data_IF_898103986446
#
_entry.id   IF_898103986446
#
_cell.length_a   1.000
_cell.length_b   1.000
_cell.length_c   1.000
_cell.angle_alpha   90.00
_cell.angle_beta   90.00
_cell.angle_gamma   90.00
#
_symmetry.space_group_name_H-M   'P 1'
#
loop_
_entity.id
_entity.type
_entity.pdbx_description
1 polymer ?
#
# COMPACT_ATOMS: atom_id res chain seq x y z
N UNK A 1 -87.94 -21.91 20.36
CA UNK A 1 -87.93 -21.91 18.67
C UNK A 1 -87.51 -20.47 18.56
N UNK A 2 -85.86 -20.38 18.47
CA UNK A 2 -84.84 -19.26 17.96
C UNK A 2 -83.71 -19.88 16.95
N UNK A 3 -84.14 -19.50 16.16
CA UNK A 3 -83.37 -19.89 15.33
C UNK A 3 -81.63 -18.95 14.88
N UNK A 4 -80.33 -19.50 15.33
CA UNK A 4 -79.47 -19.02 15.13
C UNK A 4 -78.78 -18.69 13.47
N UNK A 5 -78.91 -17.63 12.97
CA UNK A 5 -78.30 -17.70 11.43
C UNK A 5 -76.98 -16.96 11.53
N UNK A 6 -75.99 -18.28 10.91
CA UNK A 6 -74.72 -17.82 11.21
C UNK A 6 -74.58 -17.15 9.22
N UNK A 7 -74.32 -15.75 10.34
CA UNK A 7 -73.55 -15.32 8.55
C UNK A 7 -72.26 -15.66 8.31
N UNK A 8 -71.96 -16.07 7.27
CA UNK A 8 -71.01 -16.75 6.60
C UNK A 8 -70.75 -15.30 5.67
N UNK A 9 -69.69 -14.79 6.14
CA UNK A 9 -68.80 -13.92 5.67
C UNK A 9 -67.49 -14.42 4.44
N UNK A 10 -68.70 -13.73 3.36
CA UNK A 10 -67.60 -14.37 2.05
C UNK A 10 -66.48 -13.16 1.84
N UNK A 11 -65.20 -14.26 1.92
CA UNK A 11 -64.22 -13.67 2.00
C UNK A 11 -63.92 -13.39 -0.03
N UNK A 12 -64.29 -12.16 0.06
CA UNK A 12 -63.97 -11.58 -1.48
C UNK A 12 -62.14 -11.44 -1.50
N UNK A 13 -61.42 -13.02 -2.28
CA UNK A 13 -60.44 -13.37 -3.00
C UNK A 13 -60.12 -12.48 -3.90
N UNK A 14 -60.00 -10.79 -3.77
CA UNK A 14 -59.65 -10.51 -5.21
C UNK A 14 -58.30 -11.06 -5.59
N UNK A 15 -58.85 -11.45 -7.15
CA UNK A 15 -57.71 -11.81 -7.69
C UNK A 15 -56.93 -10.70 -8.47
N UNK A 16 -55.60 -11.08 -8.72
CA UNK A 16 -54.49 -9.97 -8.86
C UNK A 16 -54.97 -9.71 -10.24
N UNK A 17 -54.95 -8.71 -11.02
CA UNK A 17 -55.01 -8.78 -12.72
C UNK A 17 -53.34 -8.70 -13.38
N UNK A 18 -52.98 -9.01 -14.10
CA UNK A 18 -51.83 -9.27 -15.41
C UNK A 18 -51.05 -7.61 -14.84
N UNK A 19 -52.02 -6.68 -15.62
CA UNK A 19 -51.92 -5.45 -14.90
C UNK A 19 -51.67 -4.77 -14.00
N UNK A 20 -52.16 -4.84 -13.05
CA UNK A 20 -51.87 -4.54 -11.45
C UNK A 20 -50.02 -5.02 -11.13
N UNK A 21 -50.14 -6.48 -11.79
CA UNK A 21 -48.54 -6.96 -11.42
C UNK A 21 -47.64 -6.35 -12.25
N UNK A 22 -48.02 -5.73 -13.53
CA UNK A 22 -46.97 -5.22 -14.17
C UNK A 22 -46.59 -3.68 -13.97
N UNK A 23 -47.70 -2.84 -13.62
CA UNK A 23 -47.53 -1.68 -13.21
C UNK A 23 -46.17 -1.97 -11.92
N UNK A 24 -46.76 -2.71 -10.76
CA UNK A 24 -46.02 -2.75 -10.08
C UNK A 24 -43.87 -3.08 -10.15
N UNK A 25 -43.94 -4.20 -11.02
CA UNK A 25 -42.85 -4.76 -11.58
C UNK A 25 -41.77 -3.70 -12.27
N UNK A 26 -43.16 -2.67 -12.97
CA UNK A 26 -42.83 -1.81 -13.80
C UNK A 26 -42.01 -0.54 -12.61
N UNK A 27 -42.80 -0.18 -11.79
CA UNK A 27 -42.59 1.13 -10.31
C UNK A 27 -41.34 0.07 -9.91
N UNK A 28 -41.28 -0.75 -9.50
CA UNK A 28 -39.74 -1.42 -9.01
C UNK A 28 -38.21 -1.78 -9.95
N UNK A 29 -38.74 -1.38 -11.29
CA UNK A 29 -37.86 -1.46 -12.06
C UNK A 29 -37.33 -0.35 -12.10
N UNK A 30 -37.88 0.70 -12.28
CA UNK A 30 -37.89 2.36 -12.30
C UNK A 30 -37.06 2.19 -11.13
N UNK A 31 -37.53 1.87 -10.06
CA UNK A 31 -36.60 2.74 -8.59
C UNK A 31 -35.22 1.74 -8.52
N UNK A 32 -35.25 0.62 -8.72
CA UNK A 32 -34.18 0.19 -8.57
C UNK A 32 -32.65 0.37 -9.70
N UNK A 33 -33.56 1.14 -10.84
CA UNK A 33 -32.48 1.58 -12.14
C UNK A 33 -32.05 2.81 -11.77
N UNK A 34 -32.98 3.63 -10.81
CA UNK A 34 -32.34 4.92 -10.32
C UNK A 34 -31.28 4.74 -9.23
N UNK A 35 -31.75 3.74 -8.16
CA UNK A 35 -30.71 3.61 -6.93
C UNK A 35 -29.40 2.33 -6.91
N UNK A 36 -29.68 1.95 -7.81
CA UNK A 36 -28.38 1.18 -8.43
C UNK A 36 -26.99 1.74 -8.26
N UNK A 37 -27.31 2.83 -9.49
CA UNK A 37 -26.12 4.02 -9.90
C UNK A 37 -25.58 4.70 -8.43
N UNK A 38 -26.86 4.64 -7.32
CA UNK A 38 -26.59 6.12 -6.50
C UNK A 38 -25.83 5.42 -5.41
N UNK A 39 -26.30 3.77 -4.92
CA UNK A 39 -25.52 3.11 -4.10
C UNK A 39 -24.39 2.69 -4.45
N UNK A 40 -23.71 2.27 -6.06
CA UNK A 40 -22.68 2.15 -6.12
C UNK A 40 -21.66 3.12 -5.86
N UNK A 41 -22.10 4.46 -6.04
CA UNK A 41 -21.58 5.44 -6.40
C UNK A 41 -21.43 5.73 -4.53
N UNK A 42 -21.74 5.59 -3.61
CA UNK A 42 -21.79 5.75 -2.45
C UNK A 42 -21.10 5.15 -1.39
N UNK A 43 -20.98 3.74 -2.09
CA UNK A 43 -20.35 2.73 -1.61
C UNK A 43 -18.92 3.03 -1.98
N UNK A 44 -18.49 3.37 -2.89
CA UNK A 44 -17.66 3.97 -3.52
C UNK A 44 -16.15 5.19 -2.79
N UNK A 45 -17.53 6.28 -2.48
CA UNK A 45 -16.82 7.26 -1.81
C UNK A 45 -16.60 6.83 -0.06
N UNK A 46 -17.53 5.53 0.33
CA UNK A 46 -17.02 5.20 1.63
C UNK A 46 -16.09 4.29 1.35
N UNK A 47 -15.63 3.47 0.44
CA UNK A 47 -14.03 2.78 0.42
C UNK A 47 -13.11 3.75 -0.01
N UNK A 48 -13.28 4.93 -0.38
CA UNK A 48 -11.94 6.46 -1.02
C UNK A 48 -11.83 6.77 0.82
N UNK A 49 -13.24 7.38 1.47
CA UNK A 49 -12.55 7.79 2.65
C UNK A 49 -12.31 6.83 3.38
N UNK A 50 -12.10 5.26 3.60
CA UNK A 50 -11.42 4.91 4.03
C UNK A 50 -10.21 4.48 4.01
N UNK A 51 -9.83 4.22 2.50
CA UNK A 51 -8.17 4.62 2.80
C UNK A 51 -7.32 5.45 2.54
N UNK A 52 -8.26 6.66 2.89
CA UNK A 52 -8.06 7.82 2.98
C UNK A 52 -7.49 8.11 4.96
N UNK A 53 -8.30 7.58 5.15
CA UNK A 53 -8.25 7.99 6.76
C UNK A 53 -7.14 6.43 7.20
N UNK A 54 -7.05 5.88 6.75
CA UNK A 54 -5.51 4.51 6.82
C UNK A 54 -4.62 5.05 6.36
N UNK A 55 -4.49 5.83 5.05
CA UNK A 55 -3.18 6.80 4.88
C UNK A 55 -3.11 7.45 6.14
N UNK A 56 -3.97 8.55 6.36
CA UNK A 56 -3.95 9.38 7.56
C UNK A 56 -3.53 9.08 8.63
N UNK A 57 -3.80 7.55 9.32
CA UNK A 57 -3.32 6.63 10.55
C UNK A 57 -1.85 6.40 10.23
N UNK A 58 -1.58 6.01 9.08
CA UNK A 58 0.20 5.81 8.48
C UNK A 58 0.75 6.98 8.67
N UNK A 59 0.45 8.41 8.20
CA UNK A 59 1.24 9.79 8.30
C UNK A 59 1.12 9.98 10.00
N UNK A 60 0.33 9.77 10.55
CA UNK A 60 0.22 10.01 11.95
C UNK A 60 0.93 9.22 12.80
N UNK A 61 0.89 7.76 12.69
CA UNK A 61 2.64 7.00 12.91
C UNK A 61 3.71 7.03 12.78
N UNK A 62 3.33 7.33 11.29
CA UNK A 62 4.79 8.51 11.09
C UNK A 62 5.66 9.66 12.25
N UNK A 63 4.65 10.69 11.83
CA UNK A 63 5.24 11.58 12.94
C UNK A 63 5.64 11.16 14.16
N UNK A 64 4.21 10.23 15.06
CA UNK A 64 4.96 9.37 16.24
C UNK A 64 6.29 9.09 16.11
N UNK A 65 6.74 8.56 15.30
CA UNK A 65 7.81 7.11 15.22
C UNK A 65 8.96 8.54 14.97
N UNK A 66 8.66 9.81 14.14
CA UNK A 66 9.84 10.90 13.99
C UNK A 66 10.34 11.70 15.14
N UNK A 67 8.71 11.29 15.90
CA UNK A 67 9.13 12.40 17.49
C UNK A 67 9.63 11.59 18.22
N UNK A 68 9.66 10.39 18.14
CA UNK A 68 10.49 9.49 18.99
C UNK A 68 12.12 9.46 18.82
N UNK A 69 11.84 9.29 17.37
CA UNK A 69 13.62 8.94 16.84
C UNK A 69 14.10 10.13 16.08
N UNK A 70 13.73 11.35 15.90
CA UNK A 70 14.15 12.38 15.08
C UNK A 70 14.33 11.82 13.26
N UNK A 71 13.85 10.93 13.31
CA UNK A 71 14.17 10.70 11.68
C UNK A 71 12.49 9.78 11.38
N UNK A 72 12.33 9.93 9.82
CA UNK A 72 11.16 8.21 9.20
C UNK A 72 12.09 7.46 9.89
N UNK A 73 10.91 6.67 9.37
CA UNK A 73 11.77 5.14 9.32
C UNK A 73 11.99 4.64 8.22
N UNK A 74 13.25 3.65 8.72
CA UNK A 74 13.58 3.02 7.03
C UNK A 74 12.78 2.45 6.32
N UNK A 75 12.35 2.52 4.82
CA UNK A 75 11.88 1.89 4.11
C UNK A 75 12.19 0.63 4.18
N UNK A 76 13.21 -0.15 4.13
CA UNK A 76 13.35 -1.06 3.71
C UNK A 76 15.01 -1.73 4.74
N UNK A 77 15.18 -2.76 5.71
CA UNK A 77 16.16 -3.18 6.60
C UNK A 77 17.05 -4.44 5.37
N UNK A 78 18.12 -4.75 5.35
CA UNK A 78 18.74 -5.60 5.17
C UNK A 78 18.32 -7.22 6.01
N UNK A 79 18.21 -8.31 5.04
CA UNK A 79 18.36 -9.49 5.78
C UNK A 79 16.95 -10.02 5.76
N UNK A 80 16.36 -9.77 4.46
CA UNK A 80 14.49 -10.41 4.23
C UNK A 80 13.96 -11.79 4.77
N UNK A 81 15.07 -12.53 4.63
CA UNK A 81 15.04 -14.36 5.28
C UNK A 81 15.11 -14.21 6.51
N UNK A 82 15.73 -13.24 7.07
CA UNK A 82 16.01 -13.87 8.16
C UNK A 82 16.17 -12.60 9.88
N UNK A 83 15.82 -11.80 9.34
CA UNK A 83 15.41 -10.48 10.20
C UNK A 83 15.03 -9.13 9.84
N UNK A 84 15.68 -8.76 8.42
CA UNK A 84 15.02 -7.09 7.91
C UNK A 84 13.48 -7.28 7.83
N UNK A 85 13.42 -6.19 8.27
CA UNK A 85 12.03 -5.22 8.22
C UNK A 85 11.39 -4.52 7.46
N UNK A 86 10.52 -4.07 7.32
CA UNK A 86 10.33 -2.71 6.48
C UNK A 86 9.98 -1.39 7.52
N UNK A 87 9.48 -0.41 6.81
CA UNK A 87 8.72 0.26 7.55
C UNK A 87 7.46 0.29 8.06
N UNK A 88 6.71 -0.82 7.77
CA UNK A 88 5.48 -1.30 8.46
C UNK A 88 5.77 -1.86 9.82
N UNK A 89 6.85 -2.49 9.48
CA UNK A 89 6.92 -3.16 10.81
C UNK A 89 7.82 -2.20 12.05
N UNK A 90 8.06 -1.18 11.73
CA UNK A 90 8.42 0.18 12.44
C UNK A 90 7.42 0.55 13.22
N UNK A 91 6.19 0.76 11.95
CA UNK A 91 5.26 1.94 12.72
C UNK A 91 4.47 1.43 13.79
N UNK A 92 4.36 -0.17 14.05
CA UNK A 92 3.23 -0.86 14.49
C UNK A 92 2.84 -0.20 16.07
N UNK A 93 4.26 -0.05 16.96
CA UNK A 93 3.56 0.66 18.07
C UNK A 93 2.98 2.28 17.98
N UNK A 94 3.14 2.69 16.99
CA UNK A 94 2.56 4.43 17.20
C UNK A 94 1.32 3.86 16.12
N UNK A 95 0.34 2.63 15.89
CA UNK A 95 -0.53 2.02 15.30
C UNK A 95 -1.19 1.55 16.27
N UNK A 96 -1.03 1.51 17.41
CA UNK A 96 -2.04 0.70 18.54
C UNK A 96 -2.05 -0.57 18.46
N UNK A 97 -0.43 -1.07 17.86
CA UNK A 97 -0.17 -2.80 17.52
C UNK A 97 0.85 -3.10 18.29
N UNK A 98 1.25 -2.34 19.75
CA UNK A 98 2.27 -2.72 20.37
C UNK A 98 2.28 -4.71 20.57
N UNK A 99 1.36 -5.19 20.85
CA UNK A 99 1.15 -6.56 20.99
C UNK A 99 1.45 -7.46 20.60
N UNK A 100 1.56 -6.49 18.70
CA UNK A 100 2.05 -7.53 17.74
C UNK A 100 3.05 -7.09 17.40
N UNK A 101 3.69 -6.12 17.81
CA UNK A 101 5.38 -5.79 18.14
C UNK A 101 5.82 -6.90 18.82
N UNK A 102 5.09 -6.52 20.17
CA UNK A 102 6.02 -7.58 21.00
C UNK A 102 5.97 -9.12 21.12
N UNK A 103 5.48 -9.58 19.70
CA UNK A 103 5.28 -10.92 19.51
C UNK A 103 7.00 -11.74 18.93
N UNK A 104 7.26 -10.19 18.34
CA UNK A 104 8.46 -10.71 17.89
C UNK A 104 9.74 -10.96 19.25
N UNK A 105 9.78 -10.08 20.26
CA UNK A 105 10.27 -10.24 21.64
C UNK A 105 10.09 -11.72 21.98
N UNK A 106 8.80 -12.13 22.25
CA UNK A 106 8.68 -13.33 22.71
C UNK A 106 9.02 -14.52 22.28
N UNK A 107 9.80 -14.21 20.78
CA UNK A 107 10.61 -15.35 19.91
C UNK A 107 11.70 -15.12 20.53
N UNK A 108 12.30 -14.98 21.39
CA UNK A 108 13.82 -14.37 21.83
C UNK A 108 14.88 -13.73 21.00
N UNK A 109 13.86 -12.89 20.32
CA UNK A 109 14.94 -12.28 19.21
C UNK A 109 14.32 -10.40 19.20
N UNK A 110 15.28 -9.22 19.36
CA UNK A 110 14.92 -8.52 19.02
C UNK A 110 15.36 -7.46 18.17
N UNK A 111 13.94 -7.58 17.03
CA UNK A 111 14.66 -6.63 15.82
C UNK A 111 14.35 -5.01 16.16
N UNK A 112 15.96 -4.88 16.00
CA UNK A 112 15.56 -3.08 15.82
C UNK A 112 15.51 -2.52 14.83
N UNK A 113 14.50 -1.70 14.86
CA UNK A 113 13.61 -0.58 13.98
C UNK A 113 14.37 0.66 14.02
N UNK A 114 15.66 0.64 14.65
CA UNK A 114 16.23 1.92 14.57
C UNK A 114 17.55 1.96 14.08
N UNK A 115 17.73 2.71 13.07
CA UNK A 115 19.35 2.56 12.55
C UNK A 115 20.39 3.16 12.96
N UNK A 116 20.20 3.95 14.01
CA UNK A 116 21.17 4.02 15.07
C UNK A 116 21.15 3.23 16.37
N UNK A 117 20.36 2.27 16.68
CA UNK A 117 20.37 0.98 17.47
C UNK A 117 21.15 0.03 16.63
N UNK A 118 22.47 -0.58 17.90
CA UNK A 118 23.11 -1.45 17.23
C UNK A 118 22.55 -2.70 16.93
N UNK A 119 23.17 -3.30 16.11
CA UNK A 119 22.84 -4.75 15.98
C UNK A 119 22.83 -5.81 16.89
N UNK A 120 22.08 -5.65 17.54
CA UNK A 120 22.03 -6.58 19.15
C UNK A 120 20.92 -8.11 18.71
N UNK A 121 20.89 -8.16 16.91
CA UNK A 121 20.22 -9.26 16.74
C UNK A 121 20.97 -10.20 16.03
N UNK A 122 21.47 -11.32 16.43
CA UNK A 122 22.25 -12.05 15.79
C UNK A 122 21.11 -12.84 14.82
N UNK A 123 21.11 -11.95 14.12
CA UNK A 123 20.03 -11.77 12.91
C UNK A 123 20.18 -13.18 11.85
N UNK A 124 21.08 -14.29 12.03
CA UNK A 124 21.47 -15.46 11.26
C UNK A 124 20.99 -16.70 11.83
N UNK A 125 19.52 -16.87 13.16
CA UNK A 125 19.38 -17.66 13.69
C UNK A 125 17.57 -17.47 13.34
N UNK A 126 16.99 -16.08 13.26
CA UNK A 126 15.53 -15.91 13.24
C UNK A 126 14.65 -15.86 11.73
N UNK A 127 14.54 -17.42 11.36
CA UNK A 127 14.02 -17.14 9.85
C UNK A 127 12.49 -16.43 9.91
N UNK A 128 11.89 -15.40 8.92
CA UNK A 128 11.48 -14.81 8.30
C UNK A 128 9.72 -16.13 8.18
N UNK A 129 10.09 -17.30 8.60
CA UNK A 129 8.89 -18.37 8.19
C UNK A 129 8.33 -18.67 10.02
N UNK A 130 9.47 -18.65 10.79
CA UNK A 130 8.95 -18.85 12.38
C UNK A 130 8.44 -18.12 13.04
N UNK A 131 8.15 -16.45 12.14
CA UNK A 131 7.76 -15.71 13.09
C UNK A 131 6.22 -15.79 13.14
N UNK A 132 5.76 -15.45 14.75
CA UNK A 132 4.48 -15.51 15.06
C UNK A 132 3.20 -14.87 14.22
N UNK A 133 3.98 -13.88 12.92
CA UNK A 133 3.11 -13.25 12.37
C UNK A 133 2.32 -13.63 11.20
N UNK A 134 2.63 -14.87 11.17
CA UNK A 134 2.07 -15.69 9.68
C UNK A 134 0.30 -15.76 9.74
N UNK A 135 -0.51 -15.31 8.62
CA UNK A 135 -1.64 -15.12 8.93
C UNK A 135 -2.35 -13.59 9.68
N UNK A 136 -1.35 -12.70 9.70
CA UNK A 136 -1.68 -11.73 10.43
C UNK A 136 -2.02 -10.49 9.60
N UNK A 137 -3.38 -9.93 10.00
CA UNK A 137 -3.29 -9.20 9.19
C UNK A 137 -4.00 -7.65 10.15
N UNK A 138 -3.07 -6.91 9.64
CA UNK A 138 -3.22 -5.47 10.48
C UNK A 138 -3.96 -4.61 9.45
N UNK A 139 -5.39 -4.35 10.23
CA UNK A 139 -6.73 -3.34 9.08
C UNK A 139 -6.42 -2.06 8.38
N UNK A 140 -5.28 -1.51 9.26
CA UNK A 140 -4.54 -0.12 8.72
C UNK A 140 -4.00 -0.11 7.73
N UNK A 141 -3.45 -1.24 7.50
CA UNK A 141 -2.26 -1.85 5.90
C UNK A 141 -3.52 -1.97 4.92
N UNK A 142 -4.48 -2.42 4.95
CA UNK A 142 -5.70 -3.09 3.81
C UNK A 142 -6.41 -2.26 3.53
N UNK A 143 -6.29 -1.36 2.26
CA UNK A 143 -7.44 -1.16 1.37
C UNK A 143 -8.38 -1.09 0.99
N UNK A 144 -9.44 -1.26 1.65
CA UNK A 144 -10.70 -1.66 1.02
C UNK A 144 -11.31 -1.47 -0.33
N UNK A 145 -10.51 -1.15 -0.90
CA UNK A 145 -10.55 -1.13 -2.84
C UNK A 145 -9.72 -1.87 -2.75
N UNK A 146 -9.13 -2.55 -2.72
CA UNK A 146 -7.71 -3.29 -3.08
C UNK A 146 -8.59 -5.06 -3.81
N UNK A 147 -8.87 -5.48 -4.85
CA UNK A 147 -9.14 -6.36 -5.62
C UNK A 147 -7.91 -7.77 -4.66
N UNK A 148 -6.73 -7.45 -4.56
CA UNK A 148 -6.09 -8.59 -3.95
C UNK A 148 -6.33 -8.97 -2.76
N UNK A 149 -5.83 -10.46 -2.55
CA UNK A 149 -6.28 -10.80 -1.23
C UNK A 149 -5.07 -10.15 -0.02
N UNK A 150 -5.58 -9.93 0.97
CA UNK A 150 -5.01 -9.36 1.72
C UNK A 150 -3.82 -10.03 2.79
N UNK A 151 -3.48 -11.39 2.36
CA UNK A 151 -3.33 -12.66 2.82
C UNK A 151 -2.26 -12.91 1.19
N UNK A 152 -1.20 -13.29 1.23
CA UNK A 152 -0.44 -14.11 0.40
C UNK A 152 0.79 -14.56 0.32
N UNK A 153 1.06 -15.93 -0.45
CA UNK A 153 2.09 -16.83 -0.03
C UNK A 153 3.24 -16.56 -1.58
N UNK A 154 3.98 -16.16 -1.52
CA UNK A 154 4.89 -15.81 -1.92
C UNK A 154 5.82 -16.97 -2.65
N UNK A 155 6.22 -17.73 -2.01
CA UNK A 155 7.41 -18.93 -2.63
C UNK A 155 6.59 -20.03 -2.19
N UNK A 156 7.11 -21.44 -2.91
CA UNK A 156 6.93 -23.34 -2.46
C UNK A 156 6.81 -22.64 -0.72
N UNK A 157 8.08 -22.49 -0.27
CA UNK A 157 8.41 -22.84 0.80
C UNK A 157 7.26 -22.27 2.37
N UNK A 158 6.58 -20.68 2.02
CA UNK A 158 5.37 -20.46 2.78
C UNK A 158 4.17 -21.66 2.47
N UNK A 159 3.98 -21.90 1.38
CA UNK A 159 3.01 -22.28 0.81
C UNK A 159 2.77 -24.43 1.31
N UNK A 160 4.48 -24.68 1.58
CA UNK A 160 4.49 -26.02 1.91
C UNK A 160 4.39 -26.11 3.55
N UNK A 161 4.51 -24.77 4.21
CA UNK A 161 3.86 -25.05 5.69
C UNK A 161 2.72 -24.68 6.00
N UNK A 162 1.67 -24.16 4.72
CA UNK A 162 0.37 -23.84 4.75
C UNK A 162 0.58 -22.37 5.49
N UNK A 163 1.11 -21.35 5.24
CA UNK A 163 1.46 -20.32 5.61
C UNK A 163 1.34 -19.28 4.50
N UNK A 164 0.80 -17.89 5.42
CA UNK A 164 0.76 -16.46 4.31
C UNK A 164 1.03 -15.41 5.26
N UNK A 165 1.55 -15.02 4.51
CA UNK A 165 1.73 -13.26 5.07
C UNK A 165 1.18 -12.22 4.28
N UNK A 166 0.49 -11.00 5.42
CA UNK A 166 -0.04 -9.64 4.54
C UNK A 166 0.81 -9.38 3.33
N UNK A 167 -0.09 -8.47 2.43
CA UNK A 167 0.69 -8.11 1.23
C UNK A 167 0.61 -6.56 1.37
N UNK A 168 0.96 -5.99 0.65
CA UNK A 168 1.47 -4.40 0.59
C UNK A 168 0.10 -3.59 -0.58
N UNK A 169 -0.66 -3.37 0.27
CA UNK A 169 -1.60 -2.29 -0.55
C UNK A 169 -1.53 -0.94 -0.05
N UNK A 170 -0.47 -0.43 0.61
CA UNK A 170 0.07 0.99 0.31
C UNK A 170 1.26 0.67 0.52
N UNK A 171 2.45 1.33 -0.29
CA UNK A 171 3.64 1.28 -0.96
C UNK A 171 4.58 2.58 -0.05
N UNK A 172 5.29 2.57 0.56
CA UNK A 172 6.27 3.71 0.97
C UNK A 172 7.24 4.47 -0.34
N UNK A 173 7.53 5.07 -0.76
CA UNK A 173 7.83 6.10 -1.71
C UNK A 173 9.54 6.23 -1.67
N UNK A 174 10.46 5.52 -1.68
CA UNK A 174 11.94 5.81 -2.01
C UNK A 174 12.64 6.56 -3.09
N UNK A 175 11.54 7.26 -4.35
CA UNK A 175 12.11 8.52 -4.90
C UNK A 175 11.53 8.27 -6.10
N UNK A 176 11.88 8.78 -7.07
CA UNK A 176 11.81 8.85 -7.87
C UNK A 176 12.59 8.47 -9.26
N UNK A 177 12.36 7.68 -10.49
CA UNK A 177 13.44 7.74 -11.66
C UNK A 177 12.37 7.83 -12.84
N UNK A 178 13.27 9.10 -13.96
CA UNK A 178 14.29 9.87 -13.94
C UNK A 178 14.15 10.54 -12.94
N UNK A 179 15.17 11.44 -12.00
CA UNK A 179 15.57 12.55 -11.36
C UNK A 179 15.10 13.18 -11.39
N UNK A 180 13.77 14.35 -11.42
CA UNK A 180 13.33 15.36 -12.28
C UNK A 180 14.39 16.70 -11.84
N UNK A 181 15.40 16.46 -10.61
CA UNK A 181 16.52 17.42 -10.97
C UNK A 181 17.80 16.68 -12.00
N UNK A 182 17.68 15.69 -12.35
CA UNK A 182 18.78 15.56 -13.76
C UNK A 182 19.63 14.68 -12.62
N UNK A 183 19.65 14.35 -11.54
CA UNK A 183 21.37 13.71 -11.15
C UNK A 183 21.24 12.38 -11.65
N UNK A 184 22.19 11.98 -11.48
CA UNK A 184 22.48 10.78 -11.83
C UNK A 184 23.23 9.76 -10.63
N UNK A 185 23.19 10.43 -10.34
CA UNK A 185 23.96 9.68 -8.73
C UNK A 185 22.81 9.36 -7.56
N UNK A 186 21.43 9.13 -8.03
CA UNK A 186 20.53 9.27 -7.04
C UNK A 186 19.89 7.69 -7.81
N UNK A 187 20.24 6.95 -8.22
CA UNK A 187 19.70 5.87 -8.64
C UNK A 187 20.60 4.66 -8.66
N UNK A 188 20.19 3.42 -8.32
CA UNK A 188 21.28 2.10 -8.88
C UNK A 188 20.23 1.06 -10.04
N UNK A 189 20.26 1.12 -11.24
CA UNK A 189 19.92 0.04 -12.15
C UNK A 189 20.10 -1.64 -11.69
N UNK A 190 19.26 -2.31 -11.71
CA UNK A 190 19.11 -3.66 -11.10
C UNK A 190 19.28 -4.38 -12.29
N UNK A 191 19.27 -5.78 -12.38
CA UNK A 191 19.56 -6.46 -13.05
C UNK A 191 18.20 -6.60 -14.13
N UNK A 192 17.08 -6.61 -13.58
CA UNK A 192 15.53 -6.70 -13.93
C UNK A 192 15.27 -5.62 -14.67
N UNK A 193 16.09 -4.42 -15.41
CA UNK A 193 15.94 -3.15 -15.77
C UNK A 193 15.11 -1.85 -14.96
N UNK A 194 15.16 -2.17 -13.90
CA UNK A 194 14.48 -1.82 -12.54
C UNK A 194 15.16 -0.80 -11.67
N UNK A 195 15.13 0.33 -11.17
CA UNK A 195 15.44 1.22 -10.38
C UNK A 195 15.44 1.76 -8.97
N UNK A 196 16.12 1.34 -8.47
CA UNK A 196 16.30 1.56 -6.84
C UNK A 196 16.55 3.15 -6.56
N UNK A 197 16.38 3.84 -5.92
CA UNK A 197 16.21 5.39 -5.65
C UNK A 197 16.95 5.59 -4.32
N UNK A 198 17.48 6.66 -3.86
CA UNK A 198 17.77 7.47 -2.88
C UNK A 198 17.73 8.76 -2.30
N UNK A 199 16.52 9.67 -3.26
CA UNK A 199 16.13 10.74 -3.29
C UNK A 199 14.72 11.03 -2.98
N UNK A 200 13.71 9.80 -2.45
CA UNK A 200 12.71 9.61 -1.60
C UNK A 200 12.84 10.13 -0.34
N UNK A 201 11.41 9.93 0.60
CA UNK A 201 11.75 9.89 2.13
C UNK A 201 11.74 8.43 2.76
N UNK A 202 11.32 7.18 2.12
CA UNK A 202 11.87 6.25 2.90
C UNK A 202 13.03 5.64 2.14
N UNK A 203 13.85 5.48 2.78
CA UNK A 203 15.36 5.09 2.21
C UNK A 203 15.80 3.23 2.57
N UNK A 204 16.35 2.97 1.63
CA UNK A 204 17.19 1.62 2.39
C UNK A 204 18.46 1.53 2.88
N UNK A 205 18.36 0.21 3.78
CA UNK A 205 19.23 0.65 5.20
C UNK A 205 19.47 1.66 5.78
N UNK A 206 18.74 3.42 5.66
CA UNK A 206 18.83 4.39 5.87
C UNK A 206 17.83 5.44 5.85
N UNK A 207 17.96 6.51 6.44
CA UNK A 207 16.86 7.46 7.16
C UNK A 207 17.04 8.31 6.98
N UNK A 208 16.07 9.38 6.44
CA UNK A 208 15.82 11.05 6.53
C UNK A 208 15.08 11.60 7.65
N UNK A 209 15.68 12.97 8.01
CA UNK A 209 15.07 13.63 9.24
C UNK A 209 13.83 14.28 7.74
N UNK A 210 13.07 15.21 8.65
CA UNK A 210 11.73 16.31 7.96
C UNK A 210 12.89 17.00 7.56
N UNK A 211 14.26 17.83 8.24
CA UNK A 211 15.04 18.50 7.85
C UNK A 211 15.79 17.96 6.32
N UNK A 212 15.59 16.64 6.25
CA UNK A 212 15.95 16.70 4.74
C UNK A 212 15.23 16.88 3.51
N UNK A 213 13.93 16.92 3.71
CA UNK A 213 12.72 17.53 2.85
C UNK A 213 12.95 18.65 2.68
N UNK A 214 13.47 19.25 1.72
CA UNK A 214 14.02 20.43 1.40
C UNK A 214 12.99 21.47 0.77
N UNK A 215 12.62 20.57 -0.65
CA UNK A 215 11.44 20.53 -1.45
C UNK A 215 9.65 21.17 -0.49
N UNK A 216 9.87 20.86 0.78
CA UNK A 216 8.36 21.06 1.39
C UNK A 216 8.17 20.06 2.08
N UNK A 217 7.14 19.73 3.44
CA UNK A 217 7.11 18.80 4.09
C UNK A 217 5.25 17.98 3.12
N UNK A 218 4.66 19.51 2.60
CA UNK A 218 3.49 19.33 2.07
C UNK A 218 3.81 19.27 0.95
N UNK A 219 4.64 19.07 0.15
CA UNK A 219 5.03 18.41 -1.40
C UNK A 219 6.04 17.36 -1.75
N UNK A 220 6.39 16.45 -0.98
CA UNK A 220 6.84 15.66 -0.66
C UNK A 220 5.93 13.67 -0.89
N UNK A 221 5.60 13.31 -1.33
CA UNK A 221 4.50 11.75 -0.65
C UNK A 221 5.26 10.83 -0.23
N UNK A 222 4.95 10.18 1.25
CA UNK A 222 5.92 9.60 1.94
C UNK A 222 5.14 8.00 1.57
N UNK A 223 4.02 7.70 1.45
CA UNK A 223 3.47 6.86 1.56
C UNK A 223 2.02 6.49 0.18
N UNK A 224 2.15 5.90 -0.45
CA UNK A 224 0.66 5.98 -1.34
C UNK A 224 0.04 4.66 -1.75
N UNK A 225 -1.03 4.71 -1.94
CA UNK A 225 -1.52 3.28 -2.55
C UNK A 225 -1.03 2.62 -3.28
N UNK A 226 -0.74 1.13 -3.64
CA UNK A 226 -1.07 0.53 -4.20
C UNK A 226 -1.77 -0.93 -4.13
N UNK A 227 -3.13 -1.20 -4.73
CA UNK A 227 -4.27 -1.97 -4.81
C UNK A 227 -4.20 -2.87 -5.35
N UNK A 228 -3.56 -3.29 -6.67
CA UNK A 228 -2.68 -4.26 -7.24
C UNK A 228 -3.53 -3.61 -8.45
N UNK A 229 -4.25 -2.42 -8.61
CA UNK A 229 -4.84 -2.18 -10.07
C UNK A 229 -3.96 -2.48 -11.02
N UNK A 230 -3.32 -3.18 -11.66
CA UNK A 230 -2.46 -3.50 -12.91
C UNK A 230 -2.96 -3.24 -14.10
N UNK A 231 -3.76 -1.92 -14.45
CA UNK A 231 -3.83 -2.46 -16.09
C UNK A 231 -3.32 -2.88 -17.00
N UNK A 232 -1.84 -2.81 -16.98
CA UNK A 232 -0.71 -3.09 -17.61
C UNK A 232 -0.68 -4.40 -17.74
N UNK A 233 -1.00 -5.24 -16.71
CA UNK A 233 -0.71 -7.08 -17.04
C UNK A 233 -2.42 -7.75 -15.98
N UNK A 234 -3.45 -7.56 -16.82
CA UNK A 234 -4.40 -7.98 -15.58
C UNK A 234 -3.90 -8.83 -15.22
N UNK A 235 -3.53 -9.95 -15.54
CA UNK A 235 -3.26 -11.37 -15.13
C UNK A 235 -2.41 -11.74 -14.01
N UNK A 236 -1.59 -10.46 -14.07
CA UNK A 236 -0.66 -10.38 -12.74
C UNK A 236 -1.20 -9.12 -12.18
N UNK A 237 -2.19 -9.07 -11.02
CA UNK A 237 -1.88 -7.98 -10.03
C UNK A 237 -0.96 -7.78 -9.25
N UNK A 238 0.12 -7.08 -9.73
CA UNK A 238 1.57 -6.62 -8.88
C UNK A 238 1.47 -5.77 -8.02
N UNK A 239 1.89 -6.26 -6.63
CA UNK A 239 2.40 -4.87 -5.66
C UNK A 239 3.77 -5.17 -5.12
N UNK A 240 4.43 -4.19 -4.72
CA UNK A 240 5.91 -4.30 -4.16
C UNK A 240 6.19 -4.97 -3.23
N UNK A 241 6.05 -6.46 -3.32
CA UNK A 241 5.73 -7.19 -2.03
C UNK A 241 6.37 -8.58 -2.55
N UNK A 242 7.42 -8.72 -2.20
CA UNK A 242 8.97 -9.68 -2.18
C UNK A 242 9.26 -10.52 -1.12
N UNK A 243 8.93 -11.47 -0.95
CA UNK A 243 8.93 -12.50 0.41
C UNK A 243 7.89 -12.19 1.28
N UNK A 244 7.88 -11.29 2.64
CA UNK A 244 6.50 -11.19 3.48
C UNK A 244 6.21 -10.02 3.61
N UNK A 245 4.80 -9.33 3.49
CA UNK A 245 4.60 -7.91 3.95
C UNK A 245 4.81 -7.72 5.00
N UNK A 246 6.20 -7.80 5.64
CA UNK A 246 6.59 -7.70 7.15
C UNK A 246 8.17 -7.47 6.95
N UNK A 247 8.69 -7.65 5.31
CA UNK A 247 10.08 -8.39 4.98
C UNK A 247 10.81 -6.70 4.61
N UNK A 248 11.93 -6.58 4.82
CA UNK A 248 12.56 -5.76 3.96
C UNK A 248 13.65 -5.93 2.53
N UNK A 249 14.67 -5.74 2.66
CA UNK A 249 15.88 -5.72 1.64
C UNK A 249 16.60 -6.53 1.26
N UNK A 250 17.51 -7.81 0.23
CA UNK A 250 17.79 -8.60 -0.22
C UNK A 250 19.09 -8.19 0.06
N UNK A 251 20.34 -6.91 0.14
CA UNK A 251 21.39 -6.73 0.27
C UNK A 251 21.60 -5.65 1.42
N UNK A 252 22.33 -6.06 1.70
CA UNK A 252 23.18 -5.02 2.85
C UNK A 252 23.52 -3.61 2.07
N UNK A 253 23.77 -2.27 2.54
CA UNK A 253 24.24 -0.95 2.26
C UNK A 253 22.83 -0.52 1.86
N UNK A 254 23.42 0.93 1.21
CA UNK A 254 22.49 1.74 0.74
C UNK A 254 22.38 1.76 -0.70
N UNK A 255 21.68 2.25 -1.69
CA UNK A 255 21.61 2.49 -2.99
C UNK A 255 22.76 3.17 -3.19
N UNK A 256 23.81 3.72 -2.64
CA UNK A 256 25.25 4.58 -2.95
C UNK A 256 25.71 3.64 -3.06
N UNK A 257 25.67 2.88 -1.74
CA UNK A 257 26.69 1.48 -1.58
C UNK A 257 26.52 0.92 -2.76
N UNK A 258 25.54 0.60 -3.19
CA UNK A 258 25.45 -0.71 -4.25
C UNK A 258 25.93 0.11 -5.77
N UNK A 259 25.31 1.29 -5.68
CA UNK A 259 26.25 2.20 -7.14
C UNK A 259 28.08 2.31 -7.00
N UNK A 260 28.12 2.49 -6.03
CA UNK A 260 29.54 2.23 -5.78
C UNK A 260 30.74 1.04 -6.14
N UNK A 261 29.42 -0.04 -6.08
CA UNK A 261 29.94 -1.42 -6.60
C UNK A 261 29.76 -1.95 -7.81
N UNK A 262 29.32 -3.39 -7.87
CA UNK A 262 28.99 -3.89 -9.30
C UNK A 262 27.62 -3.56 -9.57
N UNK A 263 27.79 -3.18 -11.26
CA UNK A 263 26.23 -2.64 -11.64
C UNK A 263 25.59 -4.34 -11.75
N UNK A 264 23.74 -3.56 -11.87
CA UNK A 264 23.39 -4.46 -12.42
C UNK A 264 23.23 -5.99 -11.72
N UNK A 265 23.64 -6.13 -10.13
CA UNK A 265 23.19 -7.04 -9.48
C UNK A 265 21.93 -7.09 -9.47
N UNK A 266 21.28 -8.09 -9.15
CA UNK A 266 19.89 -8.41 -8.29
C UNK A 266 20.16 -7.15 -7.11
N UNK A 267 19.02 -6.75 -6.72
CA UNK A 267 18.52 -6.05 -5.78
C UNK A 267 17.23 -6.26 -5.09
N UNK A 268 17.08 -7.34 -4.72
CA UNK A 268 15.57 -7.31 -4.52
C UNK A 268 15.11 -6.19 -3.02
N UNK A 269 13.71 -5.40 -3.32
CA UNK A 269 13.39 -4.88 -2.35
C UNK A 269 11.61 -5.21 -2.08
N UNK A 270 11.58 -4.84 -0.59
CA UNK A 270 9.77 -5.28 -0.27
C UNK A 270 9.16 -3.37 0.10
N UNK A 271 8.16 -3.22 -0.55
CA UNK A 271 7.06 -2.35 0.69
C UNK A 271 7.66 -1.12 0.09
N UNK A 272 8.56 -0.77 -1.17
CA UNK A 272 8.75 0.24 -1.23
C UNK A 272 8.99 0.76 -3.00
N UNK A 273 8.73 1.49 -3.62
CA UNK A 273 8.88 2.00 -5.36
C UNK A 273 9.40 3.07 -4.80
N UNK A 274 9.92 3.48 -6.46
CA UNK A 274 10.68 4.62 -7.10
C UNK A 274 9.42 4.42 -8.07
N UNK A 275 9.23 6.22 -8.13
CA UNK A 275 8.20 6.32 -8.89
C UNK A 275 8.83 6.86 -10.17
N UNK A 276 7.89 5.60 -11.55
CA UNK A 276 8.52 5.72 -12.65
C UNK A 276 7.52 6.05 -13.83
N UNK A 277 6.46 5.24 -12.92
CA UNK A 277 5.10 5.79 -13.82
C UNK A 277 3.81 7.00 -13.51
N UNK A 278 3.09 7.64 -14.43
CA UNK A 278 1.92 8.07 -13.53
C UNK A 278 1.11 6.67 -13.14
N UNK A 279 0.06 7.29 -12.28
CA UNK A 279 -1.02 6.48 -11.45
C UNK A 279 -1.44 5.65 -12.05
N UNK A 280 -2.12 4.35 -11.84
CA UNK A 280 -2.93 3.43 -12.87
C UNK A 280 -2.43 3.13 -13.99
N UNK A 281 -1.03 3.29 -14.31
CA UNK A 281 -1.11 3.36 -16.27
C UNK A 281 -1.20 2.25 -16.83
N UNK A 282 -1.54 2.08 -18.26
CA UNK A 282 -1.77 1.27 -18.80
C UNK A 282 -1.04 0.33 -19.56
N UNK A 283 0.02 0.92 -19.89
CA UNK A 283 1.36 0.57 -20.59
C UNK A 283 2.43 0.31 -19.24
N UNK A 284 3.49 -0.86 -19.04
CA UNK A 284 4.60 -0.57 -18.48
C UNK A 284 5.69 -1.21 -19.03
N UNK A 285 6.86 -1.06 -18.90
CA UNK A 285 8.01 -1.92 -19.39
C UNK A 285 8.89 -2.87 -18.31
N UNK A 286 9.79 -3.54 -18.28
CA UNK A 286 10.18 -4.41 -17.76
C UNK A 286 10.89 -3.84 -16.51
N UNK A 287 10.67 -2.88 -15.87
CA UNK A 287 11.03 -2.04 -14.61
C UNK A 287 9.77 -2.70 -13.73
N UNK A 288 8.74 -2.89 -14.15
CA UNK A 288 7.49 -2.96 -13.30
C UNK A 288 7.24 -4.18 -13.36
N UNK A 289 7.69 -5.51 -14.08
CA UNK A 289 7.06 -7.01 -14.52
C UNK A 289 7.34 -7.88 -13.54
N UNK A 290 8.22 -7.21 -11.87
CA UNK A 290 8.22 -8.01 -11.22
C UNK A 290 7.62 -7.62 -9.26
N UNK A 291 7.39 -8.39 -8.52
CA UNK A 291 6.72 -7.73 -7.43
C UNK A 291 8.01 -7.32 -6.06
N UNK A 292 9.03 -7.97 -7.09
CA UNK A 292 10.69 -7.66 -6.15
C UNK A 292 11.55 -6.83 -6.60
N UNK A 293 11.45 -5.99 -7.27
CA UNK A 293 12.19 -5.04 -7.71
C UNK A 293 11.24 -3.19 -7.54
N UNK A 294 11.63 -2.42 -7.81
CA UNK A 294 11.90 -1.27 -6.92
C UNK A 294 10.62 -0.36 -7.85
N UNK A 295 10.00 -0.51 -9.26
CA UNK A 295 9.27 0.08 -9.74
C UNK A 295 7.77 -0.37 -10.21
N UNK A 296 7.37 -1.34 -9.06
CA UNK A 296 5.88 -1.65 -9.26
C UNK A 296 5.10 -0.29 -9.05
N UNK A 297 4.10 -0.03 -10.17
CA UNK A 297 3.26 1.18 -10.41
C UNK A 297 2.28 1.76 -9.17
N UNK A 298 2.23 2.65 -8.88
CA UNK A 298 1.15 3.06 -8.05
C UNK A 298 -0.23 2.78 -8.38
N UNK A 299 -1.27 2.49 -7.81
CA UNK A 299 -1.99 1.89 -8.34
C UNK A 299 -3.61 2.44 -7.31
N UNK A 300 -4.76 2.23 -7.71
CA UNK A 300 -6.10 2.33 -7.15
C UNK A 300 -7.11 1.51 -7.76
N UNK A 301 -8.26 0.78 -7.05
CA UNK A 301 -9.39 0.72 -7.70
C UNK A 301 -10.69 1.81 -7.37
N UNK A 302 -10.41 3.28 -6.73
CA UNK A 302 -10.78 4.21 -7.36
C UNK A 302 -10.80 5.11 -8.46
N UNK A 303 -12.02 5.62 -8.38
CA UNK A 303 -11.73 5.83 -9.83
C UNK A 303 -11.62 7.17 -10.66
N UNK A 304 -10.29 7.08 -11.20
CA UNK A 304 -9.33 8.61 -11.94
C UNK A 304 -8.15 8.66 -10.76
N UNK A 305 -7.50 8.00 -9.81
CA UNK A 305 -6.48 8.53 -9.16
C UNK A 305 -6.26 7.63 -8.42
N UNK A 306 -5.36 7.87 -7.20
CA UNK A 306 -5.30 7.24 -6.20
C UNK A 306 -4.91 8.03 -4.76
N UNK A 307 -4.76 7.82 -3.98
CA UNK A 307 -4.77 8.27 -2.61
C UNK A 307 -3.24 8.07 -1.84
N UNK A 308 -2.34 9.58 -1.68
CA UNK A 308 -1.21 9.47 -1.40
C UNK A 308 -1.64 10.14 0.32
N UNK A 309 -0.45 9.96 0.91
CA UNK A 309 0.22 11.20 2.24
C UNK A 309 1.53 11.53 1.96
N UNK A 310 1.36 12.89 2.54
CA UNK A 310 2.38 13.45 2.55
C UNK A 310 3.06 13.31 3.51
N UNK A 311 4.27 14.07 3.65
CA UNK A 311 5.43 14.01 4.94
C UNK A 311 4.88 14.40 5.91
N UNK A 312 4.18 15.75 5.60
CA UNK A 312 3.37 16.47 6.54
C UNK A 312 1.93 15.75 7.58
N UNK A 313 1.89 14.61 6.95
CA UNK A 313 0.73 13.40 7.66
C UNK A 313 -0.82 14.01 6.59
N UNK A 314 -0.65 15.22 5.68
CA UNK A 314 -2.01 15.37 5.06
C UNK A 314 -2.16 14.50 4.16
N UNK A 315 -3.28 13.72 3.34
CA UNK A 315 -3.55 13.25 2.63
C UNK A 315 -4.59 13.78 1.15
N UNK A 316 -4.03 13.56 0.06
CA UNK A 316 -4.30 14.14 -1.16
C UNK A 316 -4.31 13.24 -2.02
N UNK A 317 -5.47 13.54 -2.90
CA UNK A 317 -5.94 12.37 -4.25
C UNK A 317 -5.07 12.98 -5.03
N UNK A 318 -4.12 11.83 -6.17
CA UNK A 318 -3.53 12.56 -7.16
C UNK A 318 -4.33 11.79 -8.34
N UNK A 319 -4.68 12.41 -9.33
CA UNK A 319 -5.95 12.07 -10.22
C UNK A 319 -4.67 11.09 -11.34
N UNK A 320 -5.25 9.96 -12.32
CA UNK A 320 -4.73 9.65 -13.34
C UNK A 320 -3.80 10.29 -14.38
N UNK A 321 -4.61 11.68 -14.34
CA UNK A 321 -4.18 12.44 -15.57
C UNK A 321 -3.20 13.29 -15.57
N UNK A 322 -2.33 13.19 -13.74
CA UNK A 322 -1.35 13.79 -13.53
C UNK A 322 0.01 13.81 -14.57
N UNK A 323 0.89 14.68 -14.67
CA UNK A 323 1.82 15.12 -15.15
C UNK A 323 2.84 13.97 -14.93
N UNK A 324 3.68 12.88 -15.29
CA UNK A 324 4.79 12.16 -14.90
C UNK A 324 5.73 12.70 -14.57
N UNK A 325 6.26 14.09 -14.68
CA UNK A 325 7.41 15.04 -14.23
C UNK A 325 6.85 15.40 -13.02
N UNK A 326 5.34 15.92 -12.70
CA UNK A 326 4.73 16.27 -11.54
C UNK A 326 5.12 15.56 -10.24
N UNK A 327 4.22 14.16 -10.78
CA UNK A 327 4.41 12.83 -9.94
C UNK A 327 5.69 12.63 -9.21
N UNK A 328 7.10 12.67 -10.38
CA UNK A 328 7.96 12.54 -9.98
C UNK A 328 8.78 13.53 -8.93
N UNK A 329 8.57 15.03 -9.10
CA UNK A 329 9.05 15.94 -8.38
C UNK A 329 8.31 15.53 -6.99
N UNK A 330 7.24 15.07 -6.81
CA UNK A 330 6.15 14.75 -5.66
C UNK A 330 6.72 13.61 -5.20
N UNK A 331 7.46 12.97 -5.59
CA UNK A 331 8.49 11.57 -4.67
C UNK A 331 9.65 12.07 -4.48
N UNK A 332 10.40 13.36 -4.86
CA UNK A 332 11.52 13.39 -4.47
C UNK A 332 11.44 14.29 -3.30
N UNK A 333 12.10 14.63 -2.73
CA UNK A 333 12.87 15.62 -1.15
C UNK A 333 13.41 16.71 -1.34
N UNK A 334 14.34 16.79 -2.46
CA UNK A 334 15.49 17.49 -2.54
C UNK A 334 15.75 17.87 -4.38
N UNK A 335 15.00 17.56 -4.82
CA UNK A 335 15.02 18.51 -6.28
C UNK A 335 14.92 20.03 -6.74
N UNK A 336 14.43 20.60 -5.62
CA UNK A 336 14.41 22.04 -5.58
C UNK A 336 13.54 22.68 -6.17
N UNK A 337 12.31 21.67 -6.62
CA UNK A 337 11.06 22.01 -7.02
C UNK A 337 9.86 21.82 -6.24
N UNK A 338 9.43 23.43 -6.23
CA UNK A 338 8.17 23.78 -5.30
C UNK A 338 6.78 23.41 -6.50
N UNK A 339 6.42 21.81 -6.00
CA UNK A 339 5.01 21.72 -6.95
C UNK A 339 3.66 22.54 -6.31
N UNK A 340 2.98 23.08 -7.46
CA UNK A 340 1.78 24.18 -7.28
C UNK A 340 0.22 23.32 -7.28
N UNK A 341 -0.88 23.72 -7.25
CA UNK A 341 -1.78 22.61 -7.23
C UNK A 341 -1.78 21.96 -8.53
N UNK A 342 -2.32 20.83 -8.34
CA UNK A 342 -2.62 19.36 -9.77
C UNK A 342 -3.43 18.54 -9.71
#
# INVERSE_FOLDING_TARGET
MRTCLSLRRESHRGGFTLVELLVVIAIIGVLIALLLPAVQQAREAARRMSCSNNLKQLGLATHNYHDTYRSFPFGARYYITKAGTSWRWALLPFMEQSAVYDLDKASGYNLDTYVGGGTQTNINAYSSYTRQILGLVIDGYVCPSSAIDPLYAYNAQLRSIGSVTQGHHYVGIMGAYPDPAGRTTTYYKTQYDAYATDNGALLINTTTGMQGVVDGTSNTILISEQSGNNHANAATRKMANYHTGWGGCAYNGTVADWRAGTAGQHRYGNGLTAVFHTPNPTSVGAEANAEWDFNTPLTSFHPGGIQVVLVDGSVRFVPDTINLTTIQQLSVRDDGQVVGEY
#
